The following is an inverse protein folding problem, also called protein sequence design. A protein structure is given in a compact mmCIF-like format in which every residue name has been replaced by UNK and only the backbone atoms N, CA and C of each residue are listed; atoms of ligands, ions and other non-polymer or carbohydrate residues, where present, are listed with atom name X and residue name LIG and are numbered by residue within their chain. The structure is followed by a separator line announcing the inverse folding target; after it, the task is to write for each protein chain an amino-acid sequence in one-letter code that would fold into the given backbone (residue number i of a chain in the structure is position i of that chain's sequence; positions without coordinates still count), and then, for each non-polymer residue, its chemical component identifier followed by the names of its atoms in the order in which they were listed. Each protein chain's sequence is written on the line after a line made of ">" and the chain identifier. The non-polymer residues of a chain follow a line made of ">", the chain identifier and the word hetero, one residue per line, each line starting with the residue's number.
data_IF_629472050765
#
_entry.id   IF_629472050765
#
_cell.length_a   1.000
_cell.length_b   1.000
_cell.length_c   1.000
_cell.angle_alpha   90.00
_cell.angle_beta   90.00
_cell.angle_gamma   90.00
#
_symmetry.space_group_name_H-M   'P 1'
#
loop_
_entity.id
_entity.type
_entity.pdbx_description
1 polymer ?
#
# COMPACT_ATOMS: atom_id res chain seq x y z
N UNK A 1 -9.22 -6.63 -7.59
CA UNK A 1 -7.84 -6.80 -6.58
C UNK A 1 -7.62 -7.26 -5.48
N UNK A 2 -6.85 -7.18 -4.96
CA UNK A 2 -6.80 -8.52 -3.13
C UNK A 2 -7.47 -7.58 -2.36
N UNK A 3 -7.82 -6.27 -2.51
CA UNK A 3 -7.91 -4.96 -1.84
C UNK A 3 -9.57 -5.05 -1.62
N UNK A 4 -10.07 -5.69 -2.83
CA UNK A 4 -11.86 -5.60 -3.07
C UNK A 4 -12.52 -7.11 -2.53
N UNK A 5 -11.25 -8.24 -2.12
CA UNK A 5 -11.87 -9.24 -2.07
C UNK A 5 -10.88 -9.99 -0.87
N UNK A 6 -10.87 -9.49 0.44
CA UNK A 6 -9.77 -9.76 1.14
C UNK A 6 -10.02 -11.18 1.84
N UNK A 7 -8.79 -12.09 2.47
CA UNK A 7 -8.41 -12.82 2.86
C UNK A 7 -7.19 -13.06 3.50
N UNK A 8 -7.31 -13.14 5.04
CA UNK A 8 -6.44 -13.50 6.29
C UNK A 8 -5.47 -14.32 5.42
N UNK A 9 -6.08 -15.88 5.13
CA UNK A 9 -4.99 -16.62 4.97
C UNK A 9 -3.88 -16.15 3.84
N UNK A 10 -4.46 -15.71 2.69
CA UNK A 10 -3.65 -14.98 1.83
C UNK A 10 -2.67 -13.32 2.26
N UNK A 11 -3.45 -12.80 3.21
CA UNK A 11 -2.37 -12.00 3.87
C UNK A 11 -1.23 -12.08 4.08
N UNK A 12 -1.66 -13.37 5.20
CA UNK A 12 -1.03 -14.36 6.11
C UNK A 12 0.47 -14.82 4.87
N UNK A 13 0.21 -15.40 4.04
CA UNK A 13 0.91 -15.86 3.11
C UNK A 13 1.85 -14.97 2.45
N UNK A 14 1.53 -13.78 1.94
CA UNK A 14 1.85 -13.35 1.32
C UNK A 14 2.76 -12.45 2.29
N UNK A 15 2.41 -11.88 3.46
CA UNK A 15 3.57 -11.06 4.12
C UNK A 15 4.19 -12.15 5.21
N UNK A 16 4.47 -13.43 5.26
CA UNK A 16 5.22 -14.30 5.48
C UNK A 16 6.54 -14.78 4.55
N UNK A 17 6.01 -14.64 3.36
CA UNK A 17 7.22 -14.52 2.16
C UNK A 17 7.43 -13.85 2.00
N UNK A 18 7.05 -12.68 1.82
CA UNK A 18 7.40 -11.24 2.26
C UNK A 18 8.56 -10.98 3.14
N UNK A 19 7.82 -11.26 4.28
CA UNK A 19 9.18 -11.15 5.59
C UNK A 19 10.41 -12.20 5.33
N UNK A 20 10.09 -12.90 4.80
CA UNK A 20 11.14 -14.35 4.68
C UNK A 20 12.40 -13.65 3.65
N UNK A 21 11.48 -13.28 2.82
CA UNK A 21 12.58 -12.53 1.74
C UNK A 21 13.21 -11.04 1.81
N UNK A 22 12.91 -10.37 3.12
CA UNK A 22 13.19 -9.29 3.07
C UNK A 22 14.37 -8.98 3.72
N UNK A 23 15.33 -9.25 4.14
CA UNK A 23 16.97 -9.40 4.43
C UNK A 23 17.48 -9.31 3.32
N UNK A 24 17.30 -9.98 2.50
CA UNK A 24 18.10 -10.29 0.72
C UNK A 24 17.77 -9.16 -0.17
N UNK A 25 16.48 -8.44 0.42
CA UNK A 25 15.61 -7.27 -0.21
C UNK A 25 16.10 -5.89 0.17
N UNK A 26 16.58 -5.71 1.09
CA UNK A 26 16.96 -4.28 2.17
C UNK A 26 18.44 -4.38 1.18
N UNK A 27 19.26 -5.38 1.39
CA UNK A 27 20.73 -5.41 0.96
C UNK A 27 20.77 -5.37 -0.25
N UNK A 28 19.67 -5.58 -0.97
CA UNK A 28 19.29 -5.65 -2.55
C UNK A 28 19.60 -4.01 -3.21
N UNK A 29 20.03 -3.90 -4.57
CA UNK A 29 19.89 -2.62 -5.29
C UNK A 29 18.05 -2.44 -5.73
N UNK A 30 17.84 -3.18 -6.10
CA UNK A 30 16.56 -3.30 -6.54
C UNK A 30 14.97 -2.35 -5.70
N UNK A 31 14.60 -1.76 -6.26
CA UNK A 31 13.51 -1.30 -5.50
C UNK A 31 12.75 -2.26 -5.21
N UNK A 32 11.63 -3.26 -6.30
CA UNK A 32 10.97 -4.25 -6.36
C UNK A 32 11.37 -5.53 -5.93
N UNK A 33 11.35 -6.18 -4.85
CA UNK A 33 12.06 -8.03 -5.02
C UNK A 33 10.72 -8.27 -5.57
N UNK A 34 11.33 -10.24 -6.10
CA UNK A 34 10.26 -10.85 -6.18
C UNK A 34 10.64 -11.79 -4.74
N UNK A 35 9.04 -12.23 -4.80
CA UNK A 35 8.62 -13.05 -3.54
C UNK A 35 9.14 -14.26 -4.07
N UNK A 36 9.65 -15.42 -3.84
CA UNK A 36 10.00 -16.57 -4.36
C UNK A 36 11.02 -16.60 -5.97
N UNK A 37 11.76 -17.30 -5.47
CA UNK A 37 13.11 -18.23 -6.76
C UNK A 37 12.02 -18.53 -7.80
N UNK A 38 11.64 -18.58 -9.01
CA UNK A 38 10.77 -19.71 -9.73
C UNK A 38 9.81 -19.08 -10.55
N UNK A 39 9.72 -19.91 -11.86
CA UNK A 39 8.81 -19.80 -13.00
C UNK A 39 7.14 -20.07 -12.98
N UNK A 40 6.47 -20.08 -11.48
CA UNK A 40 5.64 -20.18 -10.95
C UNK A 40 5.28 -19.09 -10.26
N UNK A 41 5.93 -17.77 -9.95
CA UNK A 41 5.02 -16.95 -9.42
C UNK A 41 4.80 -15.70 -9.66
N UNK A 42 3.54 -16.17 -10.78
CA UNK A 42 2.82 -14.62 -11.10
C UNK A 42 1.69 -14.22 -9.98
N UNK A 43 0.91 -14.64 -9.46
CA UNK A 43 0.41 -14.36 -8.40
C UNK A 43 0.79 -13.70 -6.72
N UNK A 44 2.20 -13.24 -6.91
CA UNK A 44 2.30 -13.39 -5.76
C UNK A 44 3.05 -11.49 -5.87
N UNK A 45 2.54 -10.56 -4.77
CA UNK A 45 2.99 -8.89 -5.14
C UNK A 45 4.27 -9.07 -5.08
N UNK A 46 4.84 -7.94 -5.61
CA UNK A 46 6.22 -7.39 -5.31
C UNK A 46 7.08 -7.16 -3.88
N UNK A 47 7.51 -7.75 -3.39
CA UNK A 47 8.26 -7.52 -2.17
C UNK A 47 8.68 -6.26 -1.87
N UNK A 48 8.15 -5.70 -1.10
CA UNK A 48 8.57 -3.89 -0.60
C UNK A 48 8.08 -3.51 0.56
N UNK A 49 8.78 -2.83 1.45
CA UNK A 49 8.52 -2.66 2.87
C UNK A 49 7.37 -2.11 2.70
N UNK A 50 7.40 -1.22 2.27
CA UNK A 50 5.49 -0.33 2.42
C UNK A 50 4.50 -1.71 2.07
N UNK A 51 4.73 -2.49 1.42
CA UNK A 51 3.60 -3.53 1.24
C UNK A 51 3.27 -4.48 2.11
N UNK A 52 4.66 -4.80 2.88
CA UNK A 52 4.94 -6.14 4.28
C UNK A 52 3.94 -4.99 5.23
N UNK A 53 4.20 -3.83 6.00
CA UNK A 53 3.68 -3.20 6.61
C UNK A 53 2.22 -2.78 6.81
N UNK A 54 1.45 -2.62 5.18
CA UNK A 54 0.42 -2.56 4.79
C UNK A 54 -0.41 -4.20 5.48
N UNK A 55 -0.04 -5.03 5.03
CA UNK A 55 -0.54 -6.68 5.51
C UNK A 55 -0.29 -6.70 6.83
N UNK A 56 1.09 -6.76 7.66
CA UNK A 56 1.03 -6.73 9.09
C UNK A 56 0.27 -5.69 9.99
N UNK A 57 -0.16 -4.50 9.38
CA UNK A 57 -1.38 -3.85 10.18
C UNK A 57 -2.64 -4.54 9.38
N UNK A 58 -3.40 -5.03 8.74
CA UNK A 58 -4.61 -5.43 8.68
C UNK A 58 -4.94 -7.31 9.45
N UNK A 59 -3.19 -7.78 9.59
CA UNK A 59 -3.64 -8.62 9.90
C UNK A 59 -3.64 -8.44 11.66
N UNK A 60 -2.43 -7.68 12.31
CA UNK A 60 -2.29 -7.11 13.69
C UNK A 60 -3.62 -6.68 13.46
N UNK A 61 -4.60 -5.70 13.50
CA UNK A 61 -5.60 -5.65 13.52
C UNK A 61 -7.19 -6.39 13.84
N UNK A 62 -6.45 -7.95 13.18
CA UNK A 62 -7.29 -8.82 13.78
C UNK A 62 -7.16 -10.08 14.20
N UNK A 63 -5.98 -9.76 15.31
CA UNK A 63 -5.19 -10.77 15.93
C UNK A 63 -6.01 -11.70 16.65
N UNK A 64 -6.80 -10.94 17.18
CA UNK A 64 -8.12 -11.39 18.33
C UNK A 64 -8.95 -12.77 17.76
N UNK A 65 -9.41 -12.71 16.08
CA UNK A 65 -9.77 -13.53 15.52
C UNK A 65 -9.27 -14.63 14.80
N UNK A 66 -7.75 -14.25 14.70
CA UNK A 66 -6.99 -15.46 14.09
C UNK A 66 -7.16 -16.42 14.77
N UNK A 67 -6.49 -17.95 14.35
CA UNK A 67 -6.31 -19.13 14.99
C UNK A 67 -4.63 -18.80 15.58
N UNK A 68 -4.39 -20.11 16.59
CA UNK A 68 -3.55 -20.54 16.92
C UNK A 68 -2.62 -20.22 16.05
N UNK A 69 -2.48 -20.89 15.07
CA UNK A 69 -1.34 -21.02 14.05
C UNK A 69 -1.30 -20.13 13.00
N UNK A 70 -2.61 -18.84 12.60
CA UNK A 70 -2.64 -17.48 12.13
C UNK A 70 -1.70 -16.80 13.10
N UNK A 71 -1.72 -16.66 14.28
CA UNK A 71 -0.86 -16.10 15.58
C UNK A 71 0.67 -15.98 15.23
N UNK A 72 0.75 -17.27 15.26
CA UNK A 72 2.25 -17.64 14.89
C UNK A 72 2.89 -17.18 14.02
N UNK A 73 2.39 -17.45 12.81
CA UNK A 73 2.59 -17.14 11.99
C UNK A 73 3.27 -15.78 11.09
N UNK A 74 1.92 -14.91 11.76
CA UNK A 74 2.08 -13.35 12.30
C UNK A 74 3.24 -13.01 12.95
N UNK A 75 3.21 -13.64 14.07
CA UNK A 75 4.20 -13.02 14.95
C UNK A 75 5.57 -13.73 14.31
N UNK A 76 5.64 -14.39 13.91
CA UNK A 76 7.19 -14.57 13.22
C UNK A 76 7.39 -13.68 11.61
N UNK A 77 6.66 -13.28 11.12
CA UNK A 77 6.54 -12.03 9.99
C UNK A 77 6.96 -11.06 10.31
N UNK A 78 6.22 -10.55 11.72
CA UNK A 78 6.93 -9.80 12.65
C UNK A 78 8.10 -9.23 12.99
N UNK A 79 8.51 -10.78 13.63
CA UNK A 79 9.83 -10.83 14.26
C UNK A 79 10.64 -11.16 13.39
N UNK A 80 10.77 -11.19 11.76
CA UNK A 80 11.80 -11.37 10.58
C UNK A 80 11.68 -9.66 10.09
N UNK A 81 10.40 -8.83 10.02
CA UNK A 81 10.60 -7.65 10.04
C UNK A 81 11.29 -6.77 10.48
N UNK A 82 11.24 -7.20 11.84
CA UNK A 82 12.10 -6.31 12.64
C UNK A 82 13.41 -6.68 13.15
N UNK A 83 13.77 -7.53 12.37
CA UNK A 83 14.86 -8.25 12.83
C UNK A 83 16.05 -7.30 11.57
N UNK A 84 15.24 -7.68 10.38
CA UNK A 84 15.74 -6.98 8.93
C UNK A 84 16.07 -5.21 9.72
N UNK A 85 14.63 -4.66 10.09
CA UNK A 85 14.80 -3.60 10.23
C UNK A 85 15.80 -3.08 10.93
N UNK A 86 16.34 -3.49 12.26
CA UNK A 86 17.13 -2.99 13.13
C UNK A 86 18.82 -3.53 12.74
N UNK A 87 19.09 -4.64 12.22
CA UNK A 87 20.40 -5.12 12.12
C UNK A 87 20.36 -4.12 10.39
N UNK A 88 19.75 -4.01 9.49
CA UNK A 88 19.60 -3.13 8.33
C UNK A 88 19.28 -1.33 8.45
N UNK A 89 19.40 -0.85 9.45
CA UNK A 89 18.77 0.04 9.65
C UNK A 89 18.67 1.16 8.27
N UNK A 90 19.91 1.79 8.35
CA UNK A 90 20.58 2.45 7.19
C UNK A 90 19.63 1.83 5.75
N UNK A 91 19.88 1.01 5.46
CA UNK A 91 19.09 0.42 3.91
C UNK A 91 17.24 0.38 4.27
N UNK A 92 17.48 -0.41 5.43
CA UNK A 92 15.71 -0.04 5.36
C UNK A 92 15.29 1.11 5.14
N UNK A 93 15.64 2.37 5.68
CA UNK A 93 15.38 3.54 5.80
C UNK A 93 15.33 4.06 4.51
N UNK A 94 16.29 3.64 3.75
CA UNK A 94 16.67 4.59 2.06
C UNK A 94 15.43 4.01 1.12
N UNK A 95 15.13 2.07 1.13
CA UNK A 95 14.12 1.62 0.93
C UNK A 95 12.65 2.50 1.45
N UNK A 96 12.65 2.21 2.41
CA UNK A 96 10.94 2.85 2.94
C UNK A 96 11.21 4.09 2.00
N UNK A 97 12.08 5.13 2.14
CA UNK A 97 12.00 6.33 1.62
C UNK A 97 11.90 6.54 -0.17
N UNK A 98 12.69 6.17 -0.38
CA UNK A 98 12.50 5.10 -2.47
C UNK A 98 11.21 4.89 -2.56
N UNK A 99 10.64 4.31 -1.77
CA UNK A 99 9.37 3.20 -1.92
C UNK A 99 8.56 4.39 -1.97
N UNK A 100 8.16 5.21 -0.98
CA UNK A 100 7.34 5.94 -0.82
C UNK A 100 7.35 7.48 -1.92
N UNK A 101 8.61 7.84 -2.27
CA UNK A 101 8.53 8.65 -3.18
C UNK A 101 8.23 8.20 -4.51
N UNK A 102 9.03 6.89 -4.98
CA UNK A 102 8.47 6.12 -6.11
C UNK A 102 6.55 5.87 -6.33
N UNK A 103 6.12 5.66 -5.19
CA UNK A 103 4.82 5.50 -5.46
C UNK A 103 3.81 6.92 -6.02
N UNK A 104 4.59 7.82 -5.05
CA UNK A 104 3.98 8.93 -5.20
C UNK A 104 3.88 9.86 -6.59
N UNK A 105 5.16 9.35 -7.17
CA UNK A 105 5.43 9.42 -8.54
C UNK A 105 4.90 9.01 -9.62
N UNK A 106 4.28 7.47 -9.41
CA UNK A 106 3.42 6.65 -9.83
C UNK A 106 2.38 7.18 -10.25
N UNK A 107 1.70 7.98 -9.08
CA UNK A 107 0.24 8.23 -9.33
C UNK A 107 0.34 9.35 -10.32
N UNK A 108 1.08 10.51 -10.76
CA UNK A 108 1.16 11.46 -11.81
C UNK A 108 0.70 11.02 -12.81
N UNK A 109 0.68 9.62 -13.01
CA UNK A 109 0.46 9.48 -14.55
C UNK A 109 -1.22 8.75 -14.38
N UNK A 110 -2.23 8.38 -13.51
CA UNK A 110 -3.05 8.59 -13.06
C UNK A 110 -3.70 10.24 -13.21
N UNK A 111 -3.54 11.01 -13.12
CA UNK A 111 -3.89 12.75 -13.05
C UNK A 111 -3.15 12.84 -14.41
N UNK A 112 -2.11 12.45 -15.24
CA UNK A 112 -2.10 12.68 -16.91
C UNK A 112 -3.32 12.00 -17.60
N UNK A 113 -3.73 10.93 -17.53
CA UNK A 113 -4.83 9.86 -17.70
C UNK A 113 -6.12 10.48 -17.47
N UNK A 114 -6.22 11.30 -16.07
CA UNK A 114 -7.76 12.23 -15.80
C UNK A 114 -7.57 12.92 -16.29
N UNK A 115 -6.65 13.91 -16.90
CA UNK A 115 -6.87 15.25 -16.91
C UNK A 115 -6.94 15.74 -18.23
N UNK A 116 -5.69 15.14 -19.53
CA UNK A 116 -5.56 15.32 -20.75
C UNK A 116 -6.69 14.47 -21.84
N UNK A 117 -7.78 13.72 -21.06
CA UNK A 117 -8.21 12.58 -21.99
C UNK A 117 -9.77 12.55 -21.90
N UNK A 118 -9.90 13.46 -20.71
CA UNK A 118 -11.40 13.25 -20.21
C UNK A 118 -12.24 14.09 -21.05
N UNK A 119 -11.89 14.97 -21.91
CA UNK A 119 -12.63 15.68 -22.75
C UNK A 119 -13.35 15.06 -23.73
N UNK A 120 -12.84 13.74 -24.15
CA UNK A 120 -13.10 13.30 -25.32
C UNK A 120 -13.74 11.82 -25.19
N UNK A 121 -13.61 11.36 -23.85
CA UNK A 121 -13.95 9.49 -23.65
C UNK A 121 -14.46 9.91 -22.20
N UNK A 122 -16.00 8.85 -22.53
CA UNK A 122 -16.34 8.45 -20.83
C UNK A 122 -15.11 8.31 -19.59
N UNK A 123 -15.49 9.16 -18.71
CA UNK A 123 -14.11 9.05 -17.34
C UNK A 123 -13.51 8.17 -17.07
N UNK A 124 -12.11 8.27 -17.74
CA UNK A 124 -11.20 6.66 -17.23
C UNK A 124 -11.68 6.33 -15.97
N UNK A 125 -10.76 7.70 -14.87
CA UNK A 125 -10.75 7.64 -13.89
C UNK A 125 -10.87 6.63 -13.20
N UNK A 126 -12.14 6.30 -12.99
CA UNK A 126 -13.18 5.48 -11.87
C UNK A 126 -12.83 4.03 -12.17
N UNK A 127 -12.25 3.65 -13.28
CA UNK A 127 -11.74 1.79 -13.16
C UNK A 127 -10.21 1.83 -13.10
N UNK A 128 -9.53 2.97 -13.12
CA UNK A 128 -8.08 2.95 -12.70
C UNK A 128 -7.68 3.61 -11.19
N UNK A 129 -8.62 4.06 -10.58
CA UNK A 129 -8.32 4.48 -9.22
C UNK A 129 -7.95 3.53 -8.11
N UNK A 130 -8.78 2.31 -8.47
CA UNK A 130 -8.31 1.54 -6.96
C UNK A 130 -6.67 1.30 -6.82
N UNK A 131 -6.03 1.09 -7.78
CA UNK A 131 -4.54 1.07 -7.58
C UNK A 131 -3.73 2.23 -7.16
N UNK A 132 -4.64 3.28 -7.17
CA UNK A 132 -3.59 4.48 -6.66
C UNK A 132 -4.24 4.93 -5.66
N UNK A 133 -5.02 4.34 -4.87
CA UNK A 133 -5.76 4.03 -3.37
C UNK A 133 -4.82 3.29 -2.80
N UNK A 134 -4.59 1.80 -3.53
CA UNK A 134 -3.34 1.30 -2.69
C UNK A 134 -2.04 1.37 -2.64
N UNK A 135 -1.41 2.67 -3.56
CA UNK A 135 -0.32 2.94 -3.38
C UNK A 135 -0.18 4.05 -2.63
N UNK A 136 -1.33 4.79 -2.52
CA UNK A 136 -1.29 6.26 -1.37
C UNK A 136 -1.47 5.30 0.15
N UNK A 137 -2.17 4.47 0.37
CA UNK A 137 -2.63 3.62 1.00
C UNK A 137 -1.01 3.08 1.85
N UNK A 138 -0.31 2.52 0.76
CA UNK A 138 1.16 2.19 1.02
C UNK A 138 2.17 3.00 1.99
N UNK A 139 2.03 4.22 1.14
CA UNK A 139 3.07 5.65 1.39
C UNK A 139 2.28 6.22 2.64
N UNK A 140 0.57 5.69 3.15
CA UNK A 140 0.84 6.13 4.57
C UNK A 140 1.16 5.15 5.71
N UNK A 141 1.52 4.00 5.21
CA UNK A 141 1.97 3.02 6.11
C UNK A 141 3.68 3.21 5.88
N UNK A 142 4.22 3.75 5.52
CA UNK A 142 5.53 4.32 5.14
C UNK A 142 5.71 5.30 6.13
N UNK A 143 4.76 6.72 6.15
CA UNK A 143 4.84 7.79 6.88
C UNK A 143 4.59 7.22 8.29
N UNK A 144 3.64 6.19 8.70
CA UNK A 144 3.77 5.53 10.08
C UNK A 144 4.87 4.98 10.69
N UNK A 145 5.16 4.16 9.86
CA UNK A 145 6.72 3.28 10.35
C UNK A 145 8.00 4.39 10.36
N UNK A 146 7.78 5.21 9.58
CA UNK A 146 9.29 6.50 9.66
C UNK A 146 8.95 7.14 10.80
N UNK A 147 7.62 7.40 10.99
CA UNK A 147 7.14 8.37 11.98
C UNK A 147 7.63 7.65 13.77
N UNK A 148 7.16 6.60 13.69
CA UNK A 148 7.28 5.64 15.04
C UNK A 148 8.64 4.86 14.61
N UNK A 149 9.72 4.80 13.89
CA UNK A 149 11.27 4.61 14.28
C UNK A 149 11.80 6.19 14.52
N UNK A 150 11.22 7.47 14.54
CA UNK A 150 11.59 8.44 14.38
C UNK A 150 12.54 9.39 13.45
N UNK A 151 12.41 8.84 12.26
CA UNK A 151 12.80 9.25 10.97
C UNK A 151 12.20 10.00 10.28
N UNK A 152 13.27 11.24 9.49
CA UNK A 152 12.46 12.64 9.08
C UNK A 152 11.42 12.05 7.77
N UNK A 153 10.17 12.38 8.17
CA UNK A 153 9.21 12.39 7.33
C UNK A 153 8.80 13.57 6.22
N UNK A 154 9.10 14.46 6.65
CA UNK A 154 9.16 16.14 6.74
C UNK A 154 9.01 16.22 4.98
N UNK A 155 10.10 15.88 3.98
CA UNK A 155 10.34 15.57 2.26
C UNK A 155 8.99 15.34 2.09
N UNK A 156 8.39 13.70 1.95
CA UNK A 156 7.68 12.88 1.89
C UNK A 156 6.44 13.15 2.24
N UNK A 157 6.48 13.81 3.59
CA UNK A 157 4.58 14.34 4.28
C UNK A 157 4.41 15.41 2.94
N UNK A 158 5.14 16.21 2.46
CA UNK A 158 4.96 17.34 1.51
C UNK A 158 4.55 16.77 0.58
N UNK A 159 5.18 15.70 -0.28
CA UNK A 159 4.90 15.13 -1.57
C UNK A 159 3.73 14.60 -1.23
N UNK A 160 3.52 13.87 -0.89
CA UNK A 160 2.32 12.94 -0.06
C UNK A 160 1.06 14.20 0.28
N UNK A 161 1.03 15.00 0.55
CA UNK A 161 0.02 16.45 0.97
C UNK A 161 -0.10 17.17 -0.58
N UNK A 162 1.24 17.22 -1.49
CA UNK A 162 0.65 17.75 -3.03
C UNK A 162 -0.22 16.56 -3.78
N UNK A 163 0.26 15.61 -3.75
CA UNK A 163 -0.15 14.75 -4.28
C UNK A 163 -1.90 14.48 -3.88
N UNK A 164 -2.36 14.22 -2.50
CA UNK A 164 -3.59 14.68 -1.86
C UNK A 164 -4.21 15.90 -2.72
N UNK A 165 -3.89 16.91 -2.57
CA UNK A 165 -4.34 18.03 -3.12
C UNK A 165 -4.92 17.98 -4.35
N UNK A 166 -3.97 17.51 -5.42
CA UNK A 166 -4.20 16.76 -6.78
C UNK A 166 -5.54 15.86 -6.87
N UNK A 167 -5.33 14.60 -5.92
CA UNK A 167 -6.58 13.82 -5.94
C UNK A 167 -7.94 14.10 -5.31
N UNK A 168 -7.93 15.34 -4.45
CA UNK A 168 -9.25 16.01 -4.30
C UNK A 168 -9.90 16.74 -5.40
N UNK A 169 -8.94 16.74 -6.43
CA UNK A 169 -9.69 17.56 -7.60
C UNK A 169 -10.52 16.41 -8.65
N UNK A 170 -10.16 14.89 -8.50
CA UNK A 170 -10.16 14.15 -9.60
C UNK A 170 -11.39 13.57 -8.38
N UNK A 171 -12.06 13.02 -7.31
CA UNK A 171 -12.73 12.49 -6.24
C UNK A 171 -13.62 13.55 -5.70
N UNK A 172 -14.94 12.46 -5.92
CA UNK A 172 -15.53 12.95 -4.93
C UNK A 172 -16.19 12.18 -3.64
N UNK A 173 -16.95 12.51 -2.37
CA UNK A 173 -16.41 11.69 -0.93
C UNK A 173 -17.54 10.39 -1.76
N UNK A 174 -17.43 9.20 -0.98
CA UNK A 174 -18.15 7.92 -1.19
C UNK A 174 -17.82 7.29 0.18
N UNK A 175 -19.04 5.90 0.04
CA UNK A 175 -18.51 4.70 0.84
C UNK A 175 -17.09 4.50 0.86
N UNK A 176 -16.66 3.13 2.20
CA UNK A 176 -15.43 2.53 1.79
C UNK A 176 -15.21 1.50 0.63
N UNK A 177 -13.99 1.91 -0.39
CA UNK A 177 -13.55 1.28 -1.40
C UNK A 177 -13.11 -0.15 -1.67
N UNK A 178 -12.66 -0.33 -0.42
CA UNK A 178 -12.56 -1.46 0.17
C UNK A 178 -12.97 -2.81 0.35
N UNK A 179 -13.27 -4.24 0.96
CA UNK A 179 -13.30 -5.39 1.36
C UNK A 179 -14.41 -4.86 2.53
N UNK A 180 -15.42 -4.78 3.23
CA UNK A 180 -15.81 -4.36 4.04
C UNK A 180 -15.10 -4.43 5.67
N UNK A 181 -14.55 -5.92 5.68
CA UNK A 181 -13.94 -6.21 6.66
C UNK A 181 -13.03 -5.64 6.94
N UNK A 182 -12.18 -4.52 6.06
CA UNK A 182 -10.87 -3.85 6.54
C UNK A 182 -11.26 -2.19 6.60
N UNK A 183 -12.35 -1.94 6.38
CA UNK A 183 -13.29 -0.60 6.84
C UNK A 183 -12.95 -0.26 8.52
N UNK A 184 -12.99 -0.95 9.35
CA UNK A 184 -12.11 -0.91 10.42
C UNK A 184 -10.93 -0.07 11.41
N UNK A 185 -9.98 -1.06 10.14
CA UNK A 185 -8.53 -0.89 10.43
C UNK A 185 -8.29 0.41 9.75
N UNK A 186 -9.09 0.70 8.75
CA UNK A 186 -8.72 2.07 7.81
C UNK A 186 -9.85 3.80 8.09
N UNK A 187 -9.86 4.29 9.72
CA UNK A 187 -10.42 5.25 9.61
C UNK A 187 -10.59 6.31 8.49
N UNK A 188 -11.54 6.75 8.21
CA UNK A 188 -11.94 8.34 7.17
C UNK A 188 -11.10 9.32 7.42
N UNK A 189 -10.36 9.46 8.21
CA UNK A 189 -9.52 10.80 8.63
C UNK A 189 -8.04 10.66 7.87
N UNK A 190 -7.44 9.27 8.36
CA UNK A 190 -6.29 9.20 7.88
C UNK A 190 -6.45 8.81 6.50
N UNK A 191 -6.89 7.85 5.73
CA UNK A 191 -7.25 7.40 4.63
C UNK A 191 -8.43 7.75 4.04
N UNK A 192 -8.58 8.95 4.21
CA UNK A 192 -9.48 9.64 3.44
C UNK A 192 -9.90 9.41 1.88
N UNK A 193 -8.91 8.54 0.79
CA UNK A 193 -8.98 8.65 -0.40
C UNK A 193 -8.99 6.83 -0.45
N UNK A 194 -9.62 6.10 0.60
CA UNK A 194 -10.26 5.10 0.54
C UNK A 194 -11.33 5.55 1.12
N UNK A 195 -12.48 6.71 1.04
CA UNK A 195 -13.25 7.07 1.02
C UNK A 195 -13.97 8.32 -0.10
N UNK A 196 -13.23 7.84 -1.33
CA UNK A 196 -13.64 9.21 -2.07
C UNK A 196 -13.55 7.81 -3.69
N UNK A 197 -13.88 8.41 -4.79
CA UNK A 197 -14.35 7.82 -5.98
C UNK A 197 -14.06 9.07 -6.75
N UNK A 198 -13.27 8.73 -8.00
CA UNK A 198 -13.48 9.53 -8.85
C UNK A 198 -15.54 9.52 -9.51
N UNK A 199 -16.09 10.70 -9.71
CA UNK A 199 -17.22 10.49 -10.63
C UNK A 199 -17.42 9.90 -12.25
N UNK A 200 -18.55 8.79 -11.95
CA UNK A 200 -18.85 8.20 -12.99
C UNK A 200 -19.70 9.34 -13.92
N UNK A 201 -19.28 9.77 -14.76
CA UNK A 201 -19.81 10.67 -16.09
C UNK A 201 -21.21 9.80 -16.81
N UNK A 202 -22.25 10.05 -16.14
CA UNK A 202 -23.22 8.92 -16.52
C UNK A 202 -23.71 10.16 -18.02
N UNK A 203 -23.29 9.72 -19.38
CA UNK A 203 -24.18 10.44 -20.42
C UNK A 203 -25.15 10.31 -20.11
N UNK A 204 -26.31 10.95 -19.97
CA UNK A 204 -27.82 11.53 -19.87
C UNK A 204 -27.72 11.46 -21.44
N UNK A 205 -28.95 10.66 -22.02
CA UNK A 205 -28.82 9.93 -23.35
C UNK A 205 -30.16 11.33 -23.85
#
# INVERSE_FOLDING_TARGET
>A
MSETTYSVDRDLKEAAAMASGLETYVRGTNLYGSVGGGLFSSNMPSLTIGALLMRLRRLRAQFDSLTPDQRSRLEQAEAAHEKARREWTHHYTEKLTQEGFSRLKAMNTFFEECGERALDRPNPCASIYLPEALRRTIVQEILIAMHDSNLPTDALSAEARKIDGRLRRYTAPSDFIWAAELEAIYPRSPYWWLYAKPPVTVKQG
#
